data_IF_270874971948
#
_entry.id   IF_270874971948
#
_cell.length_a   1.000
_cell.length_b   1.000
_cell.length_c   1.000
_cell.angle_alpha   90.00
_cell.angle_beta   90.00
_cell.angle_gamma   90.00
#
_symmetry.space_group_name_H-M   'P 1'
#
loop_
_entity.id
_entity.type
_entity.pdbx_description
1 polymer ?
#
# COMPACT_ATOMS: atom_id res chain seq x y z
N UNK A 1 80.75 -45.51 9.15
CA UNK A 1 80.45 -46.76 10.31
C UNK A 1 78.86 -46.30 10.33
N UNK A 2 77.81 -47.54 10.11
CA UNK A 2 76.44 -47.64 10.73
C UNK A 2 75.14 -46.45 11.09
N UNK A 3 74.48 -46.88 9.99
CA UNK A 3 72.89 -47.45 10.91
C UNK A 3 71.99 -46.58 11.64
N UNK A 4 71.42 -45.98 10.90
CA UNK A 4 69.58 -46.24 11.40
C UNK A 4 69.04 -45.70 10.39
N UNK A 5 68.38 -46.44 9.54
CA UNK A 5 67.71 -46.56 9.30
C UNK A 5 66.50 -46.65 9.47
N UNK A 6 65.02 -46.52 9.30
CA UNK A 6 63.70 -46.74 9.46
C UNK A 6 63.15 -46.30 10.76
N UNK A 7 61.93 -45.54 10.67
CA UNK A 7 60.64 -45.25 11.25
C UNK A 7 59.73 -44.49 10.85
N UNK A 8 59.54 -43.94 9.51
CA UNK A 8 58.74 -43.02 9.11
C UNK A 8 57.73 -43.61 7.85
N UNK A 9 56.92 -44.50 8.77
CA UNK A 9 55.47 -45.01 7.83
C UNK A 9 54.50 -45.53 8.92
N UNK A 10 53.56 -44.78 8.68
CA UNK A 10 52.26 -45.31 9.13
C UNK A 10 51.75 -43.80 9.76
N UNK A 11 51.50 -42.81 9.08
CA UNK A 11 50.50 -41.53 9.67
C UNK A 11 49.68 -40.77 8.62
N UNK A 12 49.17 -41.74 7.46
CA UNK A 12 48.34 -41.20 6.27
C UNK A 12 47.40 -41.76 6.12
N UNK A 13 46.56 -42.02 6.85
CA UNK A 13 45.04 -42.74 6.38
C UNK A 13 44.47 -42.04 7.58
N UNK A 14 43.64 -40.89 7.89
CA UNK A 14 42.00 -40.45 8.49
C UNK A 14 41.93 -38.70 7.98
N UNK A 15 41.77 -38.60 6.68
CA UNK A 15 41.73 -37.61 6.35
C UNK A 15 40.28 -37.74 5.07
N UNK A 16 39.41 -38.62 5.65
CA UNK A 16 38.45 -38.88 4.75
C UNK A 16 37.46 -38.73 6.00
N UNK A 17 36.15 -37.57 5.46
CA UNK A 17 34.84 -37.88 5.84
C UNK A 17 34.50 -36.21 6.61
N UNK A 18 34.87 -35.09 6.03
CA UNK A 18 33.73 -33.96 6.34
C UNK A 18 33.39 -33.50 4.92
N UNK A 19 32.86 -34.16 4.34
CA UNK A 19 31.51 -33.40 3.51
C UNK A 19 30.59 -32.70 4.56
N UNK A 20 30.80 -32.02 5.09
CA UNK A 20 29.86 -31.23 5.76
C UNK A 20 29.36 -30.60 4.60
N UNK A 21 27.72 -31.01 4.29
CA UNK A 21 26.65 -30.94 3.56
C UNK A 21 27.01 -29.23 3.84
N UNK A 22 27.19 -27.99 3.52
CA UNK A 22 27.08 -26.89 3.12
C UNK A 22 25.93 -26.64 3.17
N UNK A 23 24.94 -25.75 4.28
CA UNK A 23 23.11 -25.77 3.75
C UNK A 23 23.46 -25.19 2.23
N UNK A 24 22.69 -25.50 1.52
CA UNK A 24 22.40 -25.03 0.40
C UNK A 24 21.91 -23.71 0.59
N UNK A 25 22.02 -22.53 -0.10
CA UNK A 25 21.99 -21.58 0.06
C UNK A 25 20.42 -21.70 -0.46
N UNK A 26 19.75 -21.60 -0.15
CA UNK A 26 18.12 -21.11 -0.56
C UNK A 26 17.85 -20.18 -1.28
N UNK A 27 18.07 -19.96 -2.55
CA UNK A 27 18.08 -18.93 -3.50
C UNK A 27 16.77 -17.97 -3.47
N UNK A 28 16.68 -17.08 -3.11
CA UNK A 28 15.68 -15.77 -2.53
C UNK A 28 15.51 -15.57 -3.66
N UNK A 29 13.77 -15.36 -4.28
CA UNK A 29 13.28 -14.85 -5.32
C UNK A 29 12.63 -13.32 -4.22
N UNK A 30 13.15 -12.29 -4.54
CA UNK A 30 12.62 -10.87 -4.66
C UNK A 30 11.08 -10.52 -5.43
N UNK A 31 10.22 -9.97 -5.03
CA UNK A 31 9.08 -9.91 -6.24
C UNK A 31 8.78 -8.53 -5.77
N UNK A 32 8.32 -7.67 -6.50
CA UNK A 32 8.29 -5.81 -6.34
C UNK A 32 7.11 -5.61 -6.49
N UNK A 33 6.51 -5.38 -5.04
CA UNK A 33 4.84 -4.85 -5.49
C UNK A 33 5.19 -3.51 -4.85
N UNK A 34 4.14 -2.60 -6.04
CA UNK A 34 3.76 -1.51 -5.90
C UNK A 34 2.48 -1.13 -5.32
N UNK A 35 2.17 -0.40 -4.29
CA UNK A 35 0.88 -0.67 -3.19
C UNK A 35 0.09 1.30 -3.59
N UNK A 36 -0.76 1.23 -3.05
CA UNK A 36 -1.14 2.50 -2.73
C UNK A 36 -0.89 2.58 -1.07
N UNK A 37 -0.38 3.93 -1.35
CA UNK A 37 0.12 4.84 0.36
C UNK A 37 -0.53 4.68 1.47
N UNK A 38 -2.01 4.00 1.39
CA UNK A 38 -2.72 4.21 2.64
C UNK A 38 -2.54 2.68 2.98
N UNK A 39 -2.12 1.77 2.20
CA UNK A 39 -1.61 0.34 2.86
C UNK A 39 -0.48 -0.01 3.26
N UNK A 40 0.61 0.98 3.57
CA UNK A 40 2.24 1.30 4.19
C UNK A 40 1.77 0.25 5.35
N UNK A 41 1.46 0.65 5.92
CA UNK A 41 1.38 0.41 7.53
C UNK A 41 0.94 -1.01 7.66
N UNK A 42 -0.07 -1.54 7.22
CA UNK A 42 -1.02 -2.73 7.25
C UNK A 42 0.19 -3.61 6.43
N UNK A 43 1.06 -3.11 5.34
CA UNK A 43 2.24 -4.09 4.39
C UNK A 43 3.23 -4.18 5.69
N UNK A 44 3.72 -3.11 6.21
CA UNK A 44 4.84 -3.25 7.42
C UNK A 44 5.04 -4.78 8.39
N UNK A 45 3.28 -4.60 8.50
CA UNK A 45 2.70 -6.01 9.41
C UNK A 45 2.30 -7.52 8.68
N UNK A 46 2.43 -7.31 6.97
CA UNK A 46 2.06 -8.32 6.59
C UNK A 46 3.20 -9.19 6.25
N UNK A 47 4.42 -8.23 5.79
CA UNK A 47 5.07 -8.77 4.92
C UNK A 47 6.07 -9.53 6.05
N UNK A 48 6.41 -9.32 7.27
CA UNK A 48 7.00 -10.81 8.04
C UNK A 48 6.38 -11.81 8.29
N UNK A 49 4.69 -11.97 8.50
CA UNK A 49 4.12 -13.16 7.83
C UNK A 49 4.44 -13.53 6.80
N UNK A 50 4.10 -12.99 5.53
CA UNK A 50 4.46 -13.72 4.49
C UNK A 50 5.67 -14.71 4.09
N UNK A 51 6.91 -13.53 3.90
CA UNK A 51 8.01 -14.13 4.13
C UNK A 51 8.46 -15.41 5.25
N UNK A 52 7.69 -15.35 6.52
CA UNK A 52 7.95 -16.40 7.42
C UNK A 52 7.25 -17.26 6.65
N UNK A 53 6.05 -17.41 6.29
CA UNK A 53 5.50 -18.63 5.74
C UNK A 53 5.88 -19.46 4.09
N UNK A 54 6.71 -18.17 3.49
CA UNK A 54 7.16 -18.40 2.19
C UNK A 54 9.16 -18.13 2.65
N UNK A 55 9.95 -19.02 2.89
CA UNK A 55 11.33 -19.01 2.96
C UNK A 55 11.80 -18.07 1.79
N UNK A 56 11.81 -18.30 1.20
CA UNK A 56 12.26 -18.39 -0.62
C UNK A 56 11.95 -17.30 -1.36
N UNK A 57 10.49 -16.40 -0.98
CA UNK A 57 10.16 -15.32 -1.48
C UNK A 57 9.90 -13.79 -0.50
N UNK A 58 10.90 -13.01 -0.65
CA UNK A 58 11.08 -11.42 -0.36
C UNK A 58 10.16 -10.70 -1.36
N UNK A 59 9.76 -9.72 -0.38
CA UNK A 59 8.88 -8.70 -0.47
C UNK A 59 9.54 -7.32 -0.64
N UNK A 60 9.42 -6.80 -2.09
CA UNK A 60 10.03 -5.12 -1.90
C UNK A 60 8.82 -4.56 -2.36
N UNK A 61 8.75 -3.70 -1.97
CA UNK A 61 7.29 -2.45 -1.56
C UNK A 61 8.07 -1.34 -1.97
N UNK A 62 7.31 -0.41 -2.74
CA UNK A 62 6.82 1.27 -3.23
C UNK A 62 5.63 1.08 -3.19
N UNK A 63 5.23 2.73 -2.53
CA UNK A 63 4.12 3.03 -2.24
C UNK A 63 4.07 4.64 -2.84
N UNK A 64 2.56 4.81 -3.34
CA UNK A 64 2.15 5.92 -3.93
C UNK A 64 0.76 6.19 -4.76
N UNK A 65 0.38 7.16 -5.05
CA UNK A 65 -0.95 7.13 -5.66
C UNK A 65 -1.20 5.85 -6.74
N UNK A 66 -2.55 5.20 -6.92
CA UNK A 66 -2.86 4.27 -7.65
C UNK A 66 -2.60 4.44 -9.39
N UNK A 67 -2.90 5.51 -9.61
CA UNK A 67 -2.50 6.02 -10.88
C UNK A 67 -1.13 6.10 -11.46
N UNK A 68 -0.29 6.69 -10.61
CA UNK A 68 0.81 6.92 -10.57
C UNK A 68 1.44 5.61 -10.53
N UNK A 69 1.13 4.22 -10.06
CA UNK A 69 1.72 3.04 -10.28
C UNK A 69 1.08 3.05 -11.80
N UNK A 70 -0.13 3.13 -11.86
CA UNK A 70 -0.81 2.39 -13.26
C UNK A 70 0.16 2.98 -14.79
N UNK A 71 0.39 4.39 -14.57
CA UNK A 71 1.47 4.74 -15.27
C UNK A 71 2.89 4.21 -15.39
N UNK A 72 3.24 3.87 -13.84
CA UNK A 72 4.45 2.98 -14.04
C UNK A 72 4.10 1.60 -14.79
N UNK A 73 3.45 0.97 -14.74
CA UNK A 73 2.99 -0.25 -15.17
C UNK A 73 2.86 -0.14 -16.86
N UNK A 74 2.31 1.18 -17.15
CA UNK A 74 2.52 1.32 -18.26
C UNK A 74 3.83 1.66 -19.33
N UNK A 75 4.62 2.05 -18.34
CA UNK A 75 5.90 2.44 -19.02
C UNK A 75 6.78 1.10 -19.35
N UNK A 76 6.15 0.08 -18.72
CA UNK A 76 7.32 -0.82 -18.59
C UNK A 76 8.32 -0.92 -16.82
N UNK A 77 7.94 -0.90 -16.04
CA UNK A 77 8.56 -1.09 -14.56
C UNK A 77 8.55 -2.16 -14.09
N UNK A 78 9.36 -2.52 -13.52
CA UNK A 78 9.88 -4.09 -13.26
C UNK A 78 9.24 -4.07 -11.89
N UNK A 79 7.56 -3.64 -12.18
CA UNK A 79 6.85 -4.43 -11.52
C UNK A 79 5.99 -6.12 -11.27
N UNK A 80 5.71 -6.48 -10.47
CA UNK A 80 5.71 -8.02 -10.29
C UNK A 80 3.66 -8.19 -10.04
N UNK A 81 3.66 -7.05 -8.99
CA UNK A 81 2.44 -7.09 -8.83
C UNK A 81 1.49 -5.69 -8.08
N UNK A 82 0.13 -6.09 -8.39
CA UNK A 82 0.32 -4.20 -7.80
C UNK A 82 -0.89 -4.55 -6.67
N UNK A 83 -1.29 -3.78 -5.70
CA UNK A 83 -2.70 -3.48 -4.69
C UNK A 83 -2.64 -2.10 -5.04
N UNK A 84 -3.83 -1.55 -5.56
CA UNK A 84 -4.52 -0.56 -5.98
C UNK A 84 -5.56 0.45 -5.10
N UNK A 85 -5.80 1.34 -5.35
CA UNK A 85 -6.91 1.98 -4.09
C UNK A 85 -8.42 2.41 -5.34
N UNK A 86 -8.10 1.60 -6.60
CA UNK A 86 -9.07 2.44 -7.83
C UNK A 86 -9.15 0.85 -8.41
N UNK A 87 -10.66 1.00 -8.67
CA UNK A 87 -11.04 0.03 -9.43
C UNK A 87 -10.58 0.09 -11.13
N UNK A 88 -10.75 1.69 -11.05
CA UNK A 88 -11.08 2.34 -12.80
C UNK A 88 -9.26 1.98 -12.98
N UNK A 89 -7.99 2.22 -11.65
CA UNK A 89 -6.94 2.20 -12.67
C UNK A 89 -6.22 0.54 -12.83
N UNK A 90 -7.19 -0.36 -11.77
CA UNK A 90 -6.88 -1.56 -12.30
C UNK A 90 -7.76 -2.67 -13.24
N UNK A 91 -8.57 -2.00 -13.70
CA UNK A 91 -9.74 -2.20 -14.66
C UNK A 91 -8.80 -1.79 -15.89
N UNK A 92 -8.22 -0.66 -16.18
CA UNK A 92 -7.22 0.01 -17.40
C UNK A 92 -5.98 -0.79 -17.58
N UNK A 93 -5.62 -1.60 -16.46
CA UNK A 93 -4.69 -2.35 -16.52
C UNK A 93 -4.78 -3.77 -17.40
N UNK A 94 -6.29 -3.78 -16.97
CA UNK A 94 -6.52 -5.10 -17.42
C UNK A 94 -7.39 -4.84 -18.61
N UNK A 95 -7.61 -4.10 -19.09
CA UNK A 95 -8.19 -3.95 -20.75
C UNK A 95 -6.86 -3.65 -21.59
N UNK A 96 -5.62 -3.56 -20.88
CA UNK A 96 -4.73 -2.97 -22.47
C UNK A 96 -3.64 -3.99 -21.56
N UNK A 97 -4.29 -5.46 -21.16
CA UNK A 97 -3.54 -6.68 -20.70
C UNK A 97 -1.95 -6.56 -20.17
N UNK A 98 -1.93 -5.61 -19.07
CA UNK A 98 -0.98 -5.05 -18.46
C UNK A 98 -1.04 -6.14 -17.51
N UNK A 99 -2.19 -6.17 -16.98
CA UNK A 99 -2.55 -6.95 -15.29
C UNK A 99 -3.34 -7.79 -15.26
N UNK A 100 -3.52 -9.26 -14.65
CA UNK A 100 -4.19 -10.05 -14.49
C UNK A 100 -4.41 -10.78 -12.99
N UNK A 101 -5.76 -11.65 -13.46
CA UNK A 101 -5.78 -12.06 -11.79
C UNK A 101 -6.29 -10.81 -10.90
N UNK A 102 -7.18 -10.21 -11.48
CA UNK A 102 -7.85 -8.95 -10.51
C UNK A 102 -8.59 -9.36 -9.56
N UNK A 103 -8.14 -9.35 -7.84
CA UNK A 103 -9.43 -9.57 -7.00
C UNK A 103 -9.66 -7.73 -6.42
N UNK A 104 -10.46 -7.87 -5.78
CA UNK A 104 -10.67 -6.97 -4.46
C UNK A 104 -10.53 -7.48 -3.26
N UNK A 105 -10.34 -7.15 -2.46
CA UNK A 105 -9.50 -7.52 -1.30
C UNK A 105 -9.88 -6.61 0.25
N UNK A 106 -10.19 -5.15 -0.13
CA UNK A 106 -10.70 -4.61 1.19
C UNK A 106 -11.13 -3.60 0.34
N UNK A 107 -12.22 -2.73 1.35
CA UNK A 107 -12.78 -1.63 1.40
C UNK A 107 -12.15 -0.15 2.80
N UNK A 108 -12.98 0.85 2.14
CA UNK A 108 -12.58 2.31 2.88
C UNK A 108 -13.79 3.03 3.01
N UNK A 109 -13.64 3.81 4.01
CA UNK A 109 -14.20 5.27 4.11
C UNK A 109 -13.49 6.25 3.84
N UNK A 110 -14.08 7.24 3.12
CA UNK A 110 -13.62 8.94 3.18
C UNK A 110 -13.76 9.23 3.77
N UNK A 111 -13.04 10.75 4.66
CA UNK A 111 -13.26 11.10 5.92
C UNK A 111 -12.39 12.78 5.65
N UNK A 112 -13.29 13.62 6.12
CA UNK A 112 -12.50 14.74 6.15
C UNK A 112 -11.91 15.20 7.69
N UNK A 113 -10.73 15.03 7.77
CA UNK A 113 -9.68 15.37 9.13
C UNK A 113 -9.54 17.35 8.82
N UNK A 114 -9.26 17.35 10.00
CA UNK A 114 -8.33 18.77 10.17
C UNK A 114 -7.46 18.21 11.77
N UNK A 115 -6.32 19.50 11.79
CA UNK A 115 -5.99 19.27 13.32
C UNK A 115 -6.51 19.21 14.66
N UNK A 116 -5.65 18.24 15.42
CA UNK A 116 -6.36 17.99 16.20
C UNK A 116 -6.86 19.05 17.25
N UNK A 117 -6.29 20.46 17.54
CA UNK A 117 -6.42 21.23 17.87
C UNK A 117 -7.41 22.71 16.90
N UNK A 118 -7.76 22.13 16.07
CA UNK A 118 -8.68 22.79 15.09
C UNK A 118 -10.19 23.19 16.32
N UNK A 119 -11.00 24.40 16.00
CA UNK A 119 -12.04 24.75 16.77
C UNK A 119 -13.04 23.20 16.63
N UNK A 120 -13.97 23.15 17.57
CA UNK A 120 -14.61 21.93 17.66
C UNK A 120 -15.97 22.24 17.29
N UNK A 121 -16.38 22.66 16.74
CA UNK A 121 -17.55 22.47 16.27
C UNK A 121 -18.10 21.13 15.76
N UNK A 122 -19.06 21.01 16.39
CA UNK A 122 -19.76 19.21 16.14
C UNK A 122 -20.63 18.81 15.65
N UNK A 123 -21.26 20.08 15.02
CA UNK A 123 -22.61 19.98 14.44
C UNK A 123 -22.56 20.33 12.73
N UNK A 124 -21.45 20.85 12.61
CA UNK A 124 -21.39 21.49 11.41
C UNK A 124 -21.70 20.60 10.15
N UNK A 125 -22.53 21.39 9.18
CA UNK A 125 -22.40 20.37 7.49
C UNK A 125 -20.78 20.45 6.76
N UNK A 126 -20.67 19.87 5.65
CA UNK A 126 -19.48 19.87 5.26
C UNK A 126 -19.16 21.36 4.47
N UNK A 127 -20.13 22.08 4.02
CA UNK A 127 -20.25 23.09 3.25
C UNK A 127 -19.43 24.41 4.79
N UNK A 128 -20.13 24.20 5.93
CA UNK A 128 -19.50 25.22 7.21
C UNK A 128 -18.04 24.57 7.18
N UNK A 129 -17.89 23.19 7.49
CA UNK A 129 -16.56 22.85 7.44
C UNK A 129 -15.57 23.30 6.24
N UNK A 130 -15.97 23.34 5.25
CA UNK A 130 -14.77 23.94 3.82
C UNK A 130 -14.74 25.40 3.98
N UNK A 131 -16.14 26.10 4.40
CA UNK A 131 -15.87 27.70 4.16
C UNK A 131 -14.55 28.33 5.50
N UNK A 132 -14.94 27.65 6.31
CA UNK A 132 -13.86 27.79 7.51
C UNK A 132 -12.52 27.52 7.19
N UNK A 133 -12.44 26.60 6.20
CA UNK A 133 -10.57 26.60 5.76
C UNK A 133 -10.07 27.39 4.49
N UNK A 134 -9.13 27.57 4.97
CA UNK A 134 -8.54 28.53 4.07
C UNK A 134 -7.49 27.73 2.91
N UNK A 135 -6.98 26.35 3.66
CA UNK A 135 -6.47 25.34 2.42
C UNK A 135 -7.09 24.25 2.82
N UNK A 136 -7.44 23.51 1.65
CA UNK A 136 -7.86 22.40 1.86
C UNK A 136 -7.29 20.81 0.98
N UNK A 137 -6.31 20.43 1.92
CA UNK A 137 -5.80 19.45 0.68
C UNK A 137 -6.34 18.30 0.60
N UNK A 138 -6.06 17.68 -0.90
CA UNK A 138 -6.82 16.42 -1.47
C UNK A 138 -5.15 15.46 -2.07
N UNK A 139 -5.72 14.57 -2.65
CA UNK A 139 -5.04 13.80 -3.08
C UNK A 139 -5.46 14.78 -5.14
N UNK A 140 -4.39 14.70 -5.75
CA UNK A 140 -4.84 15.06 -7.19
C UNK A 140 -5.87 14.27 -7.40
N UNK A 141 -6.65 14.65 -7.96
CA UNK A 141 -8.01 13.45 -8.57
C UNK A 141 -7.72 12.79 -9.80
N UNK A 142 -6.57 13.36 -10.45
CA UNK A 142 -6.60 12.37 -11.70
C UNK A 142 -5.32 11.23 -11.46
N UNK A 143 -4.25 11.48 -10.55
CA UNK A 143 -3.71 9.99 -9.96
C UNK A 143 -3.91 9.65 -9.01
N UNK A 144 -4.41 10.71 -7.88
CA UNK A 144 -4.81 9.57 -6.42
C UNK A 144 -6.36 9.37 -6.36
N UNK A 145 -6.51 8.06 -6.14
CA UNK A 145 -8.29 7.46 -5.81
C UNK A 145 -9.15 8.37 -5.07
N UNK A 146 -8.10 8.98 -3.29
CA UNK A 146 -8.82 9.56 -2.30
C UNK A 146 -9.20 11.00 -2.62
N UNK A 147 -8.17 11.70 -3.83
CA UNK A 147 -8.57 12.91 -4.61
C UNK A 147 -9.82 12.99 -5.34
N UNK A 148 -9.60 11.68 -6.39
CA UNK A 148 -10.70 11.51 -6.73
C UNK A 148 -12.23 11.71 -6.34
N UNK A 149 -12.07 10.73 -5.60
CA UNK A 149 -13.21 10.85 -4.51
C UNK A 149 -13.62 11.53 -3.76
N UNK A 150 -12.90 12.57 -3.66
CA UNK A 150 -13.07 13.78 -2.60
C UNK A 150 -13.82 14.68 -3.98
N UNK A 151 -13.28 14.95 -4.70
CA UNK A 151 -13.29 15.31 -6.08
C UNK A 151 -14.51 15.49 -6.40
N UNK A 152 -15.33 14.15 -6.78
CA UNK A 152 -16.60 13.73 -6.74
C UNK A 152 -17.74 13.75 -5.63
N UNK A 153 -17.54 14.10 -4.63
CA UNK A 153 -17.96 14.52 -3.19
C UNK A 153 -18.28 15.87 -3.42
N UNK A 154 -17.52 16.81 -3.55
CA UNK A 154 -17.67 17.95 -3.69
C UNK A 154 -18.31 18.75 -4.90
N UNK A 155 -18.40 18.17 -5.98
CA UNK A 155 -19.26 17.94 -7.02
C UNK A 155 -20.58 17.89 -7.00
N UNK A 156 -20.73 16.93 -6.54
CA UNK A 156 -21.94 16.36 -5.90
C UNK A 156 -23.18 17.08 -5.07
N UNK A 157 -22.02 17.53 -3.93
CA UNK A 157 -22.12 18.79 -3.21
C UNK A 157 -22.49 20.24 -3.55
N UNK A 158 -22.09 20.44 -4.61
CA UNK A 158 -22.13 21.92 -5.65
C UNK A 158 -21.59 22.81 -5.25
N UNK A 159 -20.13 22.11 -3.90
CA UNK A 159 -18.46 22.72 -3.48
C UNK A 159 -17.43 22.62 -4.39
N UNK A 160 -17.40 22.26 -5.16
CA UNK A 160 -16.10 22.11 -5.90
C UNK A 160 -15.92 23.05 -6.33
N UNK A 161 -16.35 24.00 -7.63
CA UNK A 161 -16.11 25.20 -7.90
C UNK A 161 -16.06 26.13 -6.72
N UNK A 162 -16.70 26.58 -5.77
CA UNK A 162 -16.34 27.32 -4.65
C UNK A 162 -14.87 26.96 -4.07
N UNK A 163 -14.90 25.88 -3.71
CA UNK A 163 -13.47 25.48 -3.17
C UNK A 163 -12.11 25.22 -4.15
N UNK A 164 -12.28 25.43 -5.22
CA UNK A 164 -11.57 24.96 -5.91
C UNK A 164 -9.80 25.78 -5.96
N UNK A 165 -10.12 26.66 -5.66
CA UNK A 165 -9.04 28.05 -5.56
C UNK A 165 -8.03 27.80 -4.09
N UNK A 166 -8.98 26.97 -3.07
CA UNK A 166 -8.13 26.46 -2.02
C UNK A 166 -7.23 25.30 -1.53
N UNK A 167 -8.22 24.38 -2.99
CA UNK A 167 -7.03 23.37 -2.99
C UNK A 167 -6.18 23.26 -2.89
N UNK A 168 -5.38 22.19 -2.13
CA UNK A 168 -3.85 22.10 -2.25
C UNK A 168 -3.69 20.53 -2.78
N UNK A 169 -3.04 20.00 -4.13
CA UNK A 169 -3.10 18.66 -4.44
C UNK A 169 -1.75 18.59 -3.71
N UNK A 170 -2.49 16.79 -3.31
CA UNK A 170 -0.89 16.05 -2.48
C UNK A 170 -0.75 14.65 -3.81
N UNK A 171 0.29 14.30 -4.25
CA UNK A 171 0.93 13.07 -4.79
C UNK A 171 0.36 11.30 -4.42
N UNK A 172 -0.16 11.76 -2.77
CA UNK A 172 -1.16 10.94 -2.44
C UNK A 172 -1.70 11.06 -0.92
N UNK A 173 -2.56 10.21 -0.96
CA UNK A 173 -3.13 10.32 0.53
C UNK A 173 -2.27 10.78 1.90
N UNK A 174 -1.25 9.81 2.28
CA UNK A 174 -0.38 10.20 3.07
C UNK A 174 0.19 11.60 3.05
N UNK A 175 0.70 11.97 1.99
CA UNK A 175 1.15 13.40 2.09
C UNK A 175 -0.34 14.15 2.48
N UNK A 176 -1.65 13.85 2.05
CA UNK A 176 -2.81 15.18 2.06
C UNK A 176 -2.99 15.11 3.85
N UNK A 177 -2.64 13.94 4.93
CA UNK A 177 -2.71 13.24 6.19
C UNK A 177 -1.69 14.68 6.91
N UNK A 178 0.21 14.18 6.12
CA UNK A 178 1.18 15.14 6.21
C UNK A 178 0.82 16.73 6.43
N UNK A 179 0.43 16.95 5.28
CA UNK A 179 -0.28 18.18 5.14
C UNK A 179 -0.84 19.19 6.39
N UNK A 180 -2.16 18.37 6.92
CA UNK A 180 -2.76 18.56 8.15
C UNK A 180 -2.41 18.29 9.46
N UNK A 181 -1.72 17.17 9.53
CA UNK A 181 -0.67 17.02 10.44
C UNK A 181 0.65 18.31 10.96
N UNK A 182 0.99 18.54 9.83
CA UNK A 182 1.78 20.15 9.95
C UNK A 182 1.13 21.30 10.01
N UNK A 183 0.05 21.63 9.80
CA UNK A 183 -0.86 23.02 10.19
C UNK A 183 -0.61 23.92 9.05
N UNK A 184 0.16 22.63 7.71
CA UNK A 184 0.17 23.66 6.26
C UNK A 184 -1.02 23.05 5.53
N UNK A 185 -2.44 22.67 6.02
CA UNK A 185 -3.57 22.65 5.24
C UNK A 185 -4.74 22.82 6.75
N UNK A 186 -5.66 23.43 6.23
CA UNK A 186 -6.79 23.66 7.51
C UNK A 186 -7.45 22.33 7.84
N UNK A 187 -7.76 21.69 6.45
CA UNK A 187 -8.77 20.35 6.11
C UNK A 187 -8.11 19.32 5.35
N UNK A 188 -8.61 18.25 5.05
CA UNK A 188 -8.27 17.07 4.44
C UNK A 188 -9.01 16.07 4.13
N UNK A 189 -9.22 15.67 2.83
CA UNK A 189 -9.90 14.23 2.66
C UNK A 189 -8.87 12.76 2.25
N UNK A 190 -9.06 12.30 3.51
CA UNK A 190 -8.11 10.54 3.45
C UNK A 190 -8.92 9.73 3.41
N UNK A 191 -8.47 9.12 3.61
CA UNK A 191 -9.23 7.20 4.41
C UNK A 191 -9.29 7.66 5.71
N UNK A 192 -10.35 6.88 6.04
CA UNK A 192 -10.50 6.57 7.47
C UNK A 192 -9.31 5.63 7.82
N UNK A 193 -8.99 4.85 7.66
CA UNK A 193 -7.59 4.12 8.15
C UNK A 193 -6.70 5.10 8.26
N UNK A 194 -6.50 6.08 7.41
CA UNK A 194 -5.10 7.24 7.71
C UNK A 194 -5.24 7.76 8.52
N UNK A 195 -6.68 8.51 9.09
CA UNK A 195 -7.01 8.94 10.01
C UNK A 195 -6.77 8.49 11.17
N UNK A 196 -7.14 7.35 11.21
CA UNK A 196 -6.88 6.17 12.49
C UNK A 196 -5.52 6.29 13.23
N UNK A 197 -4.36 6.30 12.53
CA UNK A 197 -3.25 6.32 12.43
C UNK A 197 -2.12 7.37 13.29
N UNK A 198 -2.76 8.83 13.18
CA UNK A 198 -2.76 10.06 13.51
C UNK A 198 -3.01 10.42 14.30
N UNK A 199 -2.27 10.60 16.01
CA UNK A 199 -2.96 11.59 16.75
C UNK A 199 -2.80 13.25 17.30
N UNK A 200 -2.43 13.37 15.33
CA UNK A 200 -2.39 14.91 15.47
C UNK A 200 -3.40 15.50 14.36
N UNK A 201 -4.47 14.91 14.06
CA UNK A 201 -5.38 15.07 13.47
C UNK A 201 -6.78 14.36 14.18
N UNK A 202 -7.99 14.80 13.97
CA UNK A 202 -9.16 14.66 14.11
C UNK A 202 -10.51 14.22 12.21
N UNK A 203 -10.88 13.45 12.79
CA UNK A 203 -12.04 13.40 11.97
C UNK A 203 -13.10 14.25 12.27
N UNK A 204 -13.79 15.30 11.19
CA UNK A 204 -14.84 16.26 11.41
C UNK A 204 -15.58 15.87 10.56
N UNK A 205 -15.99 15.04 10.05
CA UNK A 205 -16.98 14.50 8.77
C UNK A 205 -16.36 13.05 8.74
N UNK A 206 -17.50 12.30 8.57
CA UNK A 206 -17.86 11.08 7.52
C UNK A 206 -18.55 11.39 6.47
N UNK A 207 -17.83 10.94 4.83
CA UNK A 207 -18.22 11.30 3.76
C UNK A 207 -19.37 10.37 3.50
N UNK A 208 -20.84 11.09 3.19
CA UNK A 208 -21.69 9.48 2.45
C UNK A 208 -21.13 8.89 1.40
N UNK A 209 -21.15 8.38 1.55
CA UNK A 209 -21.18 6.83 0.65
C UNK A 209 -21.47 7.39 -0.96
N UNK A 210 -22.58 7.93 -0.85
CA UNK A 210 -23.70 8.38 -2.07
C UNK A 210 -22.90 9.40 -2.86
N UNK A 211 -22.02 9.78 -2.25
CA UNK A 211 -21.14 11.34 -2.68
C UNK A 211 -20.17 10.93 -3.54
N UNK A 212 -19.67 9.75 -4.00
CA UNK A 212 -18.55 8.95 -4.29
C UNK A 212 -18.95 7.35 -4.80
N UNK A 213 -17.87 7.30 -5.85
CA UNK A 213 -17.64 5.85 -6.42
C UNK A 213 -17.56 4.85 -4.96
N UNK A 214 -17.41 3.37 -5.01
CA UNK A 214 -17.18 2.97 -3.92
C UNK A 214 -15.65 2.67 -4.08
N UNK A 215 -15.31 2.36 -2.39
CA UNK A 215 -14.22 2.85 -2.24
C UNK A 215 -13.42 1.50 -2.16
N UNK A 216 -12.79 0.54 -3.58
CA UNK A 216 -12.44 -1.03 -3.02
C UNK A 216 -10.66 -0.82 -3.27
N UNK A 217 -10.27 -1.86 -2.73
CA UNK A 217 -8.81 -2.05 -2.71
C UNK A 217 -8.63 -2.92 -3.68
N UNK A 218 -7.47 -3.32 -4.68
CA UNK A 218 -7.43 -4.58 -5.53
C UNK A 218 -6.17 -4.74 -6.13
N UNK A 219 -5.80 -6.30 -5.83
CA UNK A 219 -4.97 -6.58 -6.06
C UNK A 219 -4.94 -7.34 -7.68
N UNK A 220 -3.39 -6.94 -8.69
CA UNK A 220 -3.32 -7.59 -9.44
C UNK A 220 -2.05 -8.02 -9.61
N UNK A 221 -1.84 -9.05 -10.97
CA UNK A 221 -0.49 -9.70 -11.15
C UNK A 221 0.07 -8.90 -12.38
N UNK A 222 1.12 -8.09 -12.36
CA UNK A 222 1.58 -7.54 -13.45
C UNK A 222 1.93 -8.61 -15.19
N UNK A 223 1.42 -8.66 -15.91
CA UNK A 223 1.23 -9.72 -17.36
C UNK A 223 3.09 -10.24 -17.65
N UNK A 224 3.41 -8.98 -17.23
CA UNK A 224 4.89 -9.09 -18.00
C UNK A 224 5.75 -9.77 -17.22
N UNK A 225 5.61 -9.86 -15.36
CA UNK A 225 6.19 -10.77 -14.35
C UNK A 225 6.67 -12.24 -15.03
N UNK A 226 7.93 -12.20 -14.69
CA UNK A 226 9.04 -13.79 -14.64
C UNK A 226 8.46 -14.35 -13.55
N UNK A 227 8.08 -13.85 -12.55
CA UNK A 227 8.16 -14.37 -10.91
C UNK A 227 6.56 -14.27 -10.84
N UNK A 228 5.82 -14.67 -11.70
CA UNK A 228 4.23 -15.46 -11.76
C UNK A 228 3.77 -15.72 -10.44
N UNK A 229 4.32 -17.21 -10.03
CA UNK A 229 4.17 -18.48 -9.05
C UNK A 229 3.93 -17.32 -7.58
N UNK A 230 5.22 -16.87 -7.32
CA UNK A 230 5.60 -15.83 -6.15
C UNK A 230 4.72 -14.31 -6.33
N UNK A 231 4.29 -14.13 -6.92
CA UNK A 231 3.49 -13.13 -7.27
C UNK A 231 2.13 -13.49 -6.89
N UNK A 232 1.78 -14.63 -7.60
CA UNK A 232 0.42 -15.31 -7.01
C UNK A 232 -0.02 -15.57 -5.61
N UNK A 233 1.23 -16.04 -5.00
CA UNK A 233 1.46 -16.68 -3.90
C UNK A 233 1.54 -15.46 -2.68
N UNK A 234 1.61 -14.47 -3.13
CA UNK A 234 1.71 -13.02 -2.25
C UNK A 234 -0.07 -12.56 -2.06
N UNK A 235 -0.45 -12.44 -3.84
CA UNK A 235 -1.76 -11.83 -3.80
C UNK A 235 -2.66 -12.49 -2.99
N UNK A 236 -2.56 -13.98 -3.63
CA UNK A 236 -3.66 -15.27 -2.40
C UNK A 236 -3.38 -14.85 -1.19
N UNK A 237 -2.12 -14.25 -0.93
CA UNK A 237 -1.88 -14.32 1.39
C UNK A 237 -3.00 -12.89 1.11
N UNK A 238 -2.98 -12.25 0.75
CA UNK A 238 -3.94 -10.55 0.68
C UNK A 238 -5.46 -10.86 1.30
N UNK A 239 -5.45 -12.69 0.78
CA UNK A 239 -7.07 -13.04 1.13
C UNK A 239 -7.11 -14.18 2.33
N UNK A 240 -6.42 -14.31 2.82
CA UNK A 240 -6.00 -14.85 3.89
C UNK A 240 -6.64 -14.65 5.18
N UNK A 241 -7.21 -15.04 6.32
CA UNK A 241 -8.56 -14.75 7.25
C UNK A 241 -7.06 -14.04 8.08
N UNK A 242 -5.73 -14.49 8.50
CA UNK A 242 -5.32 -13.36 9.24
C UNK A 242 -4.47 -12.14 8.09
N UNK A 243 -4.37 -12.10 7.11
CA UNK A 243 -4.17 -10.54 6.43
C UNK A 243 -5.51 -9.71 7.13
N UNK A 244 -6.53 -10.84 6.47
CA UNK A 244 -7.69 -9.92 6.92
C UNK A 244 -7.81 -9.08 8.43
N UNK A 245 -7.80 -10.20 9.11
CA UNK A 245 -7.56 -9.32 10.58
C UNK A 245 -6.76 -8.32 10.75
N UNK A 246 -5.59 -8.21 10.08
CA UNK A 246 -4.69 -7.00 10.17
C UNK A 246 -5.26 -5.73 9.13
N UNK A 247 -5.86 -6.07 7.87
CA UNK A 247 -6.59 -5.07 7.62
C UNK A 247 -7.97 -4.07 8.24
N UNK A 248 -8.61 -5.14 8.88
CA UNK A 248 -9.76 -4.95 9.95
C UNK A 248 -9.08 -4.27 10.83
N UNK A 249 -7.69 -4.70 11.75
CA UNK A 249 -7.03 -3.91 12.77
C UNK A 249 -6.90 -2.16 12.51
N UNK A 250 -6.54 -2.50 11.22
CA UNK A 250 -5.65 -0.58 10.87
C UNK A 250 -7.00 0.03 9.91
N UNK A 251 -8.53 -0.68 10.23
CA UNK A 251 -9.70 -0.15 9.90
C UNK A 251 -10.44 -0.35 8.45
N UNK A 252 -9.76 -1.05 7.95
CA UNK A 252 -10.17 -1.58 6.40
C UNK A 252 -11.46 -2.61 6.57
N UNK A 253 -12.07 -1.96 5.49
CA UNK A 253 -13.66 -2.70 5.49
C UNK A 253 -13.41 -4.32 4.77
N UNK A 254 -13.78 -5.14 5.41
CA UNK A 254 -13.20 -6.87 4.70
C UNK A 254 -14.15 -6.68 3.61
N UNK A 255 -14.34 -7.46 2.32
CA UNK A 255 -14.87 -8.01 1.73
C UNK A 255 -16.34 -8.55 1.46
N UNK A 256 -17.27 -8.28 0.98
CA UNK A 256 -18.59 -8.85 1.66
C UNK A 256 -18.81 -9.96 0.54
#
# INVERSE_FOLDING_TARGET
>A
MKKIMLLISFGLLLLLGACGDSPEEVKQITIHISAAASLKDTMDEVKPLFEKANPTIKLSFDFGGSGQIRERVESGAPIDGVLLASKKDVDTLSKQNLAENTKEFAGNDLVLIAPKNADQQTEANLEQLLDNASKIAIGDPESVPAGAYAKQTLENVNLYNAEKAKLVLATDVRQVLSYVEAGNADAGFVYQTDALLSKKVQVKAKIDEKLHDPIGYYSAQVSDSDKKEETAAFLDFMNKSDTQKILEKYGFKAEN
#
